data_IF_399683313958
#
_entry.id   IF_399683313958
#
_cell.length_a   1.000
_cell.length_b   1.000
_cell.length_c   1.000
_cell.angle_alpha   90.00
_cell.angle_beta   90.00
_cell.angle_gamma   90.00
#
_symmetry.space_group_name_H-M   'P 1'
#
loop_
_entity.id
_entity.type
_entity.pdbx_description
1 polymer ?
#
# COMPACT_ATOMS: atom_id res chain seq x y z
N UNK A 1 -32.67 9.37 24.94
CA UNK A 1 -31.33 8.75 23.62
C UNK A 1 -31.82 9.05 22.57
N UNK A 2 -30.22 9.78 21.54
CA UNK A 2 -30.50 9.87 20.70
C UNK A 2 -30.72 8.80 19.99
N UNK A 3 -31.65 9.25 18.82
CA UNK A 3 -31.76 7.93 17.98
C UNK A 3 -30.85 7.53 16.65
N UNK A 4 -30.79 6.23 16.92
CA UNK A 4 -29.51 5.88 15.85
C UNK A 4 -30.06 5.99 14.67
N UNK A 5 -28.91 6.41 13.68
CA UNK A 5 -29.41 6.27 12.33
C UNK A 5 -28.58 5.20 11.63
N UNK A 6 -29.45 4.39 10.93
CA UNK A 6 -29.12 2.93 10.43
C UNK A 6 -28.63 3.65 9.26
N UNK A 7 -28.98 4.48 8.33
CA UNK A 7 -28.46 4.22 7.07
C UNK A 7 -27.34 4.43 6.80
N UNK A 8 -26.42 5.59 7.91
CA UNK A 8 -25.00 5.43 7.50
C UNK A 8 -24.40 4.20 7.79
N UNK A 9 -24.59 2.90 8.11
CA UNK A 9 -24.21 1.80 7.89
C UNK A 9 -23.87 1.09 6.75
N UNK A 10 -23.06 0.79 6.29
CA UNK A 10 -22.98 -0.53 4.81
C UNK A 10 -23.51 -1.42 5.52
N UNK A 11 -24.01 -2.23 3.92
CA UNK A 11 -25.18 -3.33 3.79
C UNK A 11 -24.60 -4.01 4.84
N UNK A 12 -23.15 -4.91 5.21
CA UNK A 12 -22.43 -5.57 5.66
C UNK A 12 -22.46 -5.53 7.32
N UNK A 13 -22.70 -4.23 7.63
CA UNK A 13 -22.55 -4.15 8.90
C UNK A 13 -23.83 -3.82 9.54
N UNK A 14 -24.93 -3.60 9.18
CA UNK A 14 -26.57 -3.85 9.28
C UNK A 14 -27.07 -5.51 8.81
N UNK A 15 -26.16 -6.24 8.16
CA UNK A 15 -26.11 -7.82 8.30
C UNK A 15 -25.69 -8.38 9.46
N UNK A 16 -24.49 -8.35 9.60
CA UNK A 16 -23.76 -8.37 11.02
C UNK A 16 -24.59 -8.07 12.28
N UNK A 17 -24.87 -6.53 12.08
CA UNK A 17 -25.96 -6.10 13.19
C UNK A 17 -27.14 -6.96 13.73
N UNK A 18 -28.03 -6.84 12.47
CA UNK A 18 -29.21 -8.10 12.58
C UNK A 18 -28.79 -9.25 12.97
N UNK A 19 -28.16 -10.35 12.68
CA UNK A 19 -27.74 -11.43 13.24
C UNK A 19 -27.17 -11.50 14.73
N UNK A 20 -26.49 -10.67 14.91
CA UNK A 20 -26.19 -10.53 16.80
C UNK A 20 -26.58 -9.62 17.76
N UNK A 21 -27.85 -9.01 17.26
CA UNK A 21 -28.75 -8.38 17.98
C UNK A 21 -29.68 -9.22 18.64
N UNK A 22 -29.47 -9.03 19.83
CA UNK A 22 -31.09 -9.37 20.62
C UNK A 22 -32.91 -9.19 20.54
N UNK A 23 -33.21 -10.03 20.15
CA UNK A 23 -34.60 -9.67 19.18
C UNK A 23 -35.56 -9.15 20.19
N UNK A 24 -35.56 -10.12 21.99
CA UNK A 24 -36.70 -9.77 22.69
C UNK A 24 -36.59 -8.66 23.15
N UNK A 25 -34.99 -8.28 23.42
CA UNK A 25 -34.57 -6.92 24.15
C UNK A 25 -34.92 -5.81 23.23
N UNK A 26 -34.40 -5.80 22.30
CA UNK A 26 -34.88 -4.31 20.74
C UNK A 26 -35.65 -4.87 19.68
N UNK A 27 -36.78 -5.74 19.49
CA UNK A 27 -37.18 -5.45 18.72
C UNK A 27 -37.84 -4.30 17.43
N UNK A 28 -37.88 -3.15 18.12
CA UNK A 28 -38.01 -2.01 17.42
C UNK A 28 -36.93 -1.51 16.31
N UNK A 29 -35.48 -2.00 16.98
CA UNK A 29 -34.24 -1.46 16.11
C UNK A 29 -33.83 -3.02 15.02
N UNK A 30 -34.55 -4.09 15.45
CA UNK A 30 -34.64 -5.33 14.47
C UNK A 30 -35.39 -4.79 13.35
N UNK A 31 -36.59 -4.13 13.29
CA UNK A 31 -37.51 -3.95 12.72
C UNK A 31 -37.19 -2.82 11.98
N UNK A 32 -36.46 -1.72 11.94
CA UNK A 32 -35.70 -0.66 11.51
C UNK A 32 -34.97 -1.55 10.73
N UNK A 33 -33.75 -2.40 11.52
CA UNK A 33 -32.94 -2.50 10.02
C UNK A 33 -33.35 -4.00 9.31
N UNK A 34 -34.20 -4.63 9.38
CA UNK A 34 -35.03 -5.08 8.83
C UNK A 34 -36.12 -4.45 7.44
N UNK A 35 -36.65 -3.46 7.95
CA UNK A 35 -36.96 -2.48 6.65
C UNK A 35 -36.10 -1.93 5.73
N UNK A 36 -34.34 -1.97 6.15
CA UNK A 36 -33.66 -0.59 5.35
C UNK A 36 -33.03 -2.43 4.27
N UNK A 37 -32.87 -3.54 4.98
CA UNK A 37 -32.56 -4.94 4.17
C UNK A 37 -33.15 -5.09 3.40
N UNK A 38 -34.66 -5.63 3.15
CA UNK A 38 -35.83 -5.50 2.64
C UNK A 38 -35.94 -4.58 1.31
N UNK A 39 -35.87 -3.61 1.27
CA UNK A 39 -35.65 -2.42 0.64
C UNK A 39 -34.38 -2.53 -0.86
N UNK A 40 -34.87 -3.02 -1.90
CA UNK A 40 -34.38 -3.05 -2.61
C UNK A 40 -33.25 -2.16 -3.44
N UNK A 41 -33.83 -0.90 -3.56
CA UNK A 41 -33.48 0.50 -3.85
C UNK A 41 -32.69 0.44 -2.77
N UNK A 42 -31.91 1.03 -1.95
CA UNK A 42 -31.58 1.60 -0.79
C UNK A 42 -30.35 0.53 -0.67
N UNK A 43 -30.82 -0.79 -0.85
CA UNK A 43 -29.62 -1.92 -0.86
C UNK A 43 -28.52 -1.70 -1.91
N UNK A 44 -29.06 -1.68 -3.53
CA UNK A 44 -28.43 -0.88 -4.20
C UNK A 44 -27.65 0.29 -4.31
N UNK A 45 -28.01 1.28 -3.65
CA UNK A 45 -27.56 2.59 -3.70
C UNK A 45 -26.06 2.27 -2.55
N UNK A 46 -26.77 1.68 -1.51
CA UNK A 46 -25.45 1.22 -0.32
C UNK A 46 -24.05 0.60 -1.06
N UNK A 47 -24.89 -0.54 -1.95
CA UNK A 47 -23.79 -1.40 -2.31
C UNK A 47 -22.86 -0.28 -3.16
N UNK A 48 -23.83 0.47 -4.43
CA UNK A 48 -22.66 1.43 -5.07
C UNK A 48 -21.78 2.19 -4.39
N UNK A 49 -22.16 2.91 -3.25
CA UNK A 49 -21.27 3.62 -2.39
C UNK A 49 -20.16 2.85 -1.98
N UNK A 50 -20.37 1.64 -1.62
CA UNK A 50 -19.01 1.06 -0.85
C UNK A 50 -18.08 0.79 -1.82
N UNK A 51 -18.64 0.27 -3.21
CA UNK A 51 -17.73 -0.27 -4.73
C UNK A 51 -16.81 1.01 -4.91
N UNK A 52 -17.92 2.48 -4.81
CA UNK A 52 -16.96 3.35 -5.37
C UNK A 52 -15.70 3.75 -3.85
N UNK A 53 -16.35 3.28 -2.76
CA UNK A 53 -15.59 3.59 -1.88
C UNK A 53 -14.14 2.85 -1.90
N UNK A 54 -14.11 1.50 -2.08
CA UNK A 54 -13.04 0.96 -1.90
C UNK A 54 -12.63 0.52 -3.41
N UNK A 55 -12.61 1.46 -4.62
CA UNK A 55 -12.04 2.04 -5.42
C UNK A 55 -11.30 2.97 -5.52
N UNK A 56 -11.91 4.06 -4.53
CA UNK A 56 -10.84 5.15 -4.31
C UNK A 56 -10.01 4.98 -2.98
N UNK A 57 -10.41 3.65 -2.19
CA UNK A 57 -9.08 3.31 -1.21
C UNK A 57 -8.09 3.09 -1.54
N UNK A 58 -8.40 1.83 -3.06
CA UNK A 58 -7.66 1.19 -3.77
C UNK A 58 -6.32 2.41 -4.65
N UNK A 59 -7.37 2.93 -5.23
CA UNK A 59 -6.85 4.12 -6.50
C UNK A 59 -5.44 4.60 -5.01
N UNK A 60 -6.09 5.23 -4.15
CA UNK A 60 -5.16 5.94 -2.90
C UNK A 60 -4.05 5.11 -2.71
N UNK A 61 -3.97 3.49 -2.04
CA UNK A 61 -2.84 2.61 -1.37
C UNK A 61 -2.23 2.57 -2.75
N UNK A 62 -2.67 2.47 -4.23
CA UNK A 62 -1.89 2.07 -5.58
C UNK A 62 -1.12 3.15 -5.83
N UNK A 63 -1.72 4.80 -5.40
CA UNK A 63 -0.81 6.41 -5.48
C UNK A 63 0.39 6.06 -4.28
N UNK A 64 -0.20 5.36 -2.90
CA UNK A 64 1.01 5.16 -1.94
C UNK A 64 2.10 4.64 -2.43
N UNK A 65 1.61 3.12 -2.91
CA UNK A 65 2.04 2.32 -3.70
C UNK A 65 3.36 2.64 -4.45
N UNK A 66 3.04 3.44 -5.40
CA UNK A 66 3.70 3.87 -6.07
C UNK A 66 4.75 5.14 -5.88
N UNK A 67 4.24 5.68 -4.74
CA UNK A 67 5.31 6.63 -3.50
C UNK A 67 6.25 6.02 -2.91
N UNK A 68 6.43 4.27 -2.82
CA UNK A 68 7.59 4.11 -2.59
C UNK A 68 8.64 5.04 -2.98
N UNK A 69 9.90 5.00 -2.44
CA UNK A 69 10.68 6.22 -3.57
C UNK A 69 11.47 5.56 -3.82
N UNK A 70 12.05 5.87 -5.43
CA UNK A 70 13.31 5.39 -6.01
C UNK A 70 14.55 5.77 -5.12
N UNK A 71 14.34 6.44 -4.23
CA UNK A 71 15.13 7.24 -3.27
C UNK A 71 15.96 6.56 -2.28
N UNK A 72 15.35 5.45 -1.86
CA UNK A 72 15.58 4.18 -1.47
C UNK A 72 16.40 3.08 -1.96
N UNK A 73 15.86 2.90 -3.34
CA UNK A 73 17.22 1.63 -3.82
C UNK A 73 18.13 2.19 -4.31
N UNK A 74 18.06 3.91 -4.69
CA UNK A 74 19.26 4.63 -4.96
C UNK A 74 20.85 4.65 -3.40
N UNK A 75 19.90 5.06 -2.76
CA UNK A 75 20.24 4.43 -1.07
C UNK A 75 21.37 2.75 -1.43
N UNK A 76 20.32 2.17 -0.78
CA UNK A 76 20.49 0.83 -1.20
C UNK A 76 22.00 0.30 -2.18
N UNK A 77 21.70 0.76 -3.17
CA UNK A 77 22.80 0.21 -4.07
C UNK A 77 24.12 1.20 -4.17
N UNK A 78 23.98 2.52 -3.25
CA UNK A 78 25.30 2.91 -2.47
C UNK A 78 26.22 1.99 -1.19
N UNK A 79 25.18 1.68 -0.53
CA UNK A 79 25.35 0.71 0.59
C UNK A 79 26.20 -0.53 -0.18
N UNK A 80 25.57 -1.16 -0.80
CA UNK A 80 25.90 -2.18 -1.34
C UNK A 80 27.58 -1.98 -2.15
N UNK A 81 27.31 -1.15 -2.97
CA UNK A 81 28.59 -0.38 -3.65
C UNK A 81 29.48 -0.63 -2.79
N UNK A 82 29.35 0.17 -1.83
CA UNK A 82 30.54 0.38 -0.18
C UNK A 82 30.73 -0.99 -0.07
N UNK A 83 30.21 -2.09 0.01
CA UNK A 83 30.15 -3.51 1.19
C UNK A 83 31.16 -4.15 0.25
N UNK A 84 30.83 -3.79 -1.22
CA UNK A 84 31.22 -5.12 -1.96
C UNK A 84 32.78 -4.58 -2.22
N UNK A 85 33.05 -2.97 -2.29
CA UNK A 85 34.12 -2.56 -2.44
C UNK A 85 35.64 -2.74 -1.34
N UNK A 86 34.98 -2.89 -0.06
CA UNK A 86 35.35 -2.96 1.82
C UNK A 86 35.98 -4.48 1.55
N UNK A 87 34.95 -5.03 1.57
CA UNK A 87 34.49 -6.33 2.34
C UNK A 87 34.89 -7.35 0.91
N UNK A 88 34.31 -7.48 -0.49
CA UNK A 88 34.66 -8.15 -1.86
C UNK A 88 33.71 -8.98 -1.61
N UNK A 89 32.60 -9.10 -0.55
CA UNK A 89 31.22 -9.92 -0.48
C UNK A 89 30.04 -9.33 -1.06
N UNK A 90 29.96 -10.63 -2.51
CA UNK A 90 28.92 -10.24 -3.47
C UNK A 90 27.71 -11.65 -2.69
N UNK A 91 26.16 -10.65 -2.23
CA UNK A 91 25.25 -11.20 -1.84
C UNK A 91 25.16 -12.09 -3.07
N UNK A 92 24.90 -12.97 -3.22
CA UNK A 92 24.56 -14.02 -4.06
C UNK A 92 22.97 -14.76 -3.78
N UNK A 93 21.82 -14.92 -4.83
CA UNK A 93 20.37 -15.21 -4.36
C UNK A 93 20.31 -16.80 -4.09
N UNK A 94 21.81 -17.45 -4.43
CA UNK A 94 21.65 -18.77 -3.49
C UNK A 94 22.57 -18.77 -2.26
N UNK A 95 22.49 -17.44 -1.58
CA UNK A 95 23.14 -17.51 -0.46
C UNK A 95 24.65 -18.00 0.05
N UNK A 96 25.73 -18.27 -0.97
CA UNK A 96 26.98 -18.13 -1.39
C UNK A 96 27.21 -17.08 -1.64
N UNK A 97 27.84 -16.77 -0.62
CA UNK A 97 29.19 -15.45 -0.90
C UNK A 97 29.87 -15.57 -1.99
N UNK A 98 30.07 -14.74 -2.98
CA UNK A 98 31.47 -15.32 -3.87
C UNK A 98 32.57 -13.76 -3.18
N UNK A 99 33.47 -14.31 -3.13
CA UNK A 99 34.54 -13.85 -2.64
C UNK A 99 35.45 -13.35 -3.91
N UNK A 100 35.48 -11.80 -4.12
CA UNK A 100 36.08 -11.23 -4.86
C UNK A 100 37.48 -11.28 -4.36
N UNK A 101 38.59 -11.26 -5.08
CA UNK A 101 39.66 -11.39 -4.10
C UNK A 101 40.79 -10.04 -4.79
N UNK A 102 40.78 -10.26 -6.32
CA UNK A 102 41.24 -8.55 -6.79
C UNK A 102 40.66 -7.26 -6.36
N UNK A 103 41.26 -6.67 -5.80
CA UNK A 103 41.33 -5.08 -5.39
C UNK A 103 40.49 -4.36 -6.65
N UNK A 104 41.18 -4.50 -7.70
CA UNK A 104 40.76 -3.99 -9.20
C UNK A 104 39.73 -4.44 -9.40
N UNK A 105 38.80 -5.58 -9.91
CA UNK A 105 37.67 -6.24 -9.57
C UNK A 105 36.65 -5.77 -8.77
N UNK A 106 36.83 -4.95 -7.23
CA UNK A 106 35.90 -4.65 -6.34
C UNK A 106 36.21 -3.49 -6.77
N UNK A 107 36.80 -2.59 -7.18
CA UNK A 107 36.35 -1.03 -7.34
C UNK A 107 35.77 -1.11 -8.46
N UNK A 108 35.92 -1.66 -9.45
CA UNK A 108 34.82 -1.88 -10.91
C UNK A 108 33.69 -2.16 -10.50
N UNK A 109 33.12 -2.79 -9.86
CA UNK A 109 32.12 -3.16 -9.10
C UNK A 109 31.26 -2.55 -8.27
N UNK A 110 32.18 -1.78 -7.60
CA UNK A 110 31.50 -0.61 -6.71
C UNK A 110 31.08 0.82 -7.53
N UNK A 111 31.87 0.88 -8.97
CA UNK A 111 32.04 1.92 -9.71
C UNK A 111 30.24 1.59 -10.68
N UNK A 112 29.83 0.19 -10.71
CA UNK A 112 29.03 -0.45 -11.35
C UNK A 112 27.18 0.19 -10.56
N UNK A 113 27.90 -0.21 -9.22
CA UNK A 113 26.78 0.27 -8.02
C UNK A 113 26.76 1.83 -8.00
N UNK A 114 27.12 2.48 -8.10
CA UNK A 114 27.12 3.88 -8.00
C UNK A 114 26.25 4.03 -9.11
N UNK A 115 26.92 3.74 -10.09
CA UNK A 115 26.48 4.31 -11.79
C UNK A 115 24.55 3.66 -11.59
N UNK A 116 24.69 3.01 -11.11
CA UNK A 116 23.20 2.37 -11.13
C UNK A 116 22.32 3.06 -9.72
N UNK A 117 22.97 3.57 -8.50
CA UNK A 117 22.46 4.31 -7.61
C UNK A 117 22.24 5.87 -8.47
N UNK A 118 23.06 6.27 -9.56
CA UNK A 118 23.02 7.58 -10.33
C UNK A 118 21.59 7.69 -11.23
N UNK A 119 21.58 6.24 -11.81
CA UNK A 119 20.29 6.17 -12.67
C UNK A 119 18.95 6.26 -12.07
N UNK A 120 19.28 5.62 -10.83
CA UNK A 120 17.77 5.43 -9.59
C UNK A 120 17.63 7.00 -9.25
N UNK A 121 18.40 8.01 -8.70
CA UNK A 121 18.64 8.85 -8.36
C UNK A 121 18.00 10.16 -9.92
N UNK A 122 19.03 10.15 -10.73
CA UNK A 122 18.56 11.47 -12.20
C UNK A 122 16.89 10.52 -11.98
N UNK A 123 16.30 9.26 -12.22
CA UNK A 123 15.32 9.23 -12.30
C UNK A 123 13.90 9.72 -11.11
N UNK A 124 14.67 9.65 -10.12
CA UNK A 124 14.21 9.97 -8.78
C UNK A 124 13.86 11.59 -8.84
N UNK A 125 14.92 12.49 -9.24
CA UNK A 125 15.26 14.11 -9.49
C UNK A 125 14.20 14.56 -10.57
N UNK A 126 13.59 14.07 -11.73
CA UNK A 126 13.13 14.37 -12.96
C UNK A 126 11.54 13.86 -12.20
N UNK A 127 11.48 12.95 -11.57
CA UNK A 127 9.87 12.84 -11.06
C UNK A 127 10.01 13.73 -10.06
N UNK A 128 10.49 14.21 -9.37
CA UNK A 128 10.55 15.72 -8.05
C UNK A 128 9.94 16.25 -8.86
N UNK A 129 10.70 17.21 -9.92
CA UNK A 129 10.86 18.14 -10.60
C UNK A 129 9.47 18.59 -10.95
N UNK A 130 8.53 17.41 -11.54
CA UNK A 130 7.22 17.42 -11.91
C UNK A 130 6.45 17.84 -11.19
N UNK A 131 6.35 17.64 -9.97
CA UNK A 131 5.42 17.82 -8.65
C UNK A 131 5.47 19.34 -8.50
N UNK A 132 6.59 20.35 -8.47
CA UNK A 132 6.39 21.64 -7.99
C UNK A 132 5.58 22.37 -8.87
N UNK A 133 4.89 22.04 -10.24
CA UNK A 133 4.56 22.75 -11.13
C UNK A 133 2.72 21.63 -11.12
N UNK A 134 2.19 21.84 -10.47
CA UNK A 134 1.17 20.96 -10.00
C UNK A 134 0.11 21.53 -8.55
#
# INVERSE_FOLDING_TARGET
MDKIDYTKYSVEELEDAYRHIDRDRWPDRVKEIELILNDPVKRRAQVNTDKYRKKIKEERAQKSRKRREPLGYALMYIVLGVLVSFFGLLASRTGQGTAVDSMGERVLIGIVFFAIAYLYFNKWRKSAGKRRHK
#
